data_IF_477419876308
#
_entry.id   IF_477419876308
#
_cell.length_a   1.000
_cell.length_b   1.000
_cell.length_c   1.000
_cell.angle_alpha   90.00
_cell.angle_beta   90.00
_cell.angle_gamma   90.00
#
_symmetry.space_group_name_H-M   'P 1'
#
loop_
_entity.id
_entity.type
_entity.pdbx_description
1 polymer ?
#
# COMPACT_ATOMS: atom_id res chain seq x y z
N UNK A 1 -7.34 15.44 27.30
CA UNK A 1 -6.69 14.41 26.21
C UNK A 1 -9.09 14.31 25.83
N UNK A 2 -9.46 13.14 26.47
CA UNK A 2 -10.71 12.79 26.11
C UNK A 2 -11.81 13.60 26.18
N UNK A 3 -12.19 14.60 26.58
CA UNK A 3 -12.97 15.70 26.66
C UNK A 3 -12.58 16.94 25.45
N UNK A 4 -11.41 17.21 25.45
CA UNK A 4 -10.38 17.84 23.91
C UNK A 4 -11.19 17.09 22.55
N UNK A 5 -10.81 15.90 22.31
CA UNK A 5 -11.44 15.34 21.27
C UNK A 5 -12.22 15.03 21.40
N UNK A 6 -13.59 15.21 21.84
CA UNK A 6 -14.73 15.18 21.76
C UNK A 6 -15.33 16.73 21.79
N UNK A 7 -14.61 17.50 22.56
CA UNK A 7 -15.27 18.76 22.06
C UNK A 7 -15.31 19.55 20.68
N UNK A 8 -13.83 18.63 20.34
CA UNK A 8 -13.41 19.13 18.89
C UNK A 8 -14.26 18.34 17.80
N UNK A 9 -14.45 17.27 17.71
CA UNK A 9 -15.61 16.37 16.91
C UNK A 9 -17.06 16.80 16.87
N UNK A 10 -17.30 17.56 18.26
CA UNK A 10 -18.94 17.88 18.56
C UNK A 10 -19.00 19.36 17.56
N UNK A 11 -17.80 19.91 17.70
CA UNK A 11 -17.61 21.39 17.11
C UNK A 11 -17.31 21.38 15.72
N UNK A 12 -16.64 20.03 14.86
CA UNK A 12 -16.08 20.31 13.71
C UNK A 12 -16.97 18.96 12.70
N UNK A 13 -17.60 18.10 13.42
CA UNK A 13 -17.67 17.04 13.03
C UNK A 13 -17.12 15.82 12.72
N UNK A 14 -17.02 14.55 12.26
CA UNK A 14 -16.05 13.63 12.20
C UNK A 14 -15.20 14.03 11.53
N UNK A 15 -14.05 13.40 12.04
CA UNK A 15 -12.58 13.41 11.44
C UNK A 15 -11.72 12.38 11.50
N UNK A 16 -10.63 12.57 10.74
CA UNK A 16 -9.60 11.52 10.62
C UNK A 16 -8.74 11.80 11.94
N UNK A 17 -8.16 10.54 11.96
CA UNK A 17 -6.75 10.52 13.27
C UNK A 17 -6.03 11.66 12.88
N UNK A 18 -5.78 11.46 11.69
CA UNK A 18 -4.54 12.90 11.68
C UNK A 18 -5.22 14.11 11.51
N UNK A 19 -6.44 14.04 11.19
CA UNK A 19 -6.86 15.67 11.46
C UNK A 19 -6.97 15.94 12.57
N UNK A 20 -7.09 15.09 13.84
CA UNK A 20 -7.65 15.18 15.61
C UNK A 20 -5.53 15.52 16.02
N UNK A 21 -4.90 14.88 14.97
CA UNK A 21 -3.52 15.22 15.81
C UNK A 21 -3.10 16.46 15.32
N UNK A 22 -3.36 16.48 13.75
CA UNK A 22 -3.06 18.66 13.34
C UNK A 22 -3.58 19.39 14.32
N UNK A 23 -4.46 19.41 15.41
CA UNK A 23 -5.29 20.19 16.30
C UNK A 23 -5.24 20.20 17.88
N UNK A 24 -4.71 18.80 18.04
CA UNK A 24 -4.25 18.69 19.56
C UNK A 24 -2.89 18.38 19.64
N UNK A 25 -1.72 18.92 20.03
CA UNK A 25 -0.36 18.38 20.63
C UNK A 25 -0.36 17.14 21.36
N UNK A 26 -0.89 16.18 20.58
CA UNK A 26 -0.72 14.71 21.42
C UNK A 26 0.21 13.45 20.62
N UNK A 27 0.64 13.04 21.85
CA UNK A 27 1.30 11.29 21.33
C UNK A 27 0.21 10.52 20.42
N UNK A 28 0.55 10.25 19.30
CA UNK A 28 -0.08 9.84 18.52
C UNK A 28 -0.81 8.47 18.98
N UNK A 29 -0.24 7.60 19.89
CA UNK A 29 -0.55 6.39 20.38
C UNK A 29 -1.50 6.69 21.45
N UNK A 30 -1.63 7.61 22.39
CA UNK A 30 -2.56 8.24 23.31
C UNK A 30 -3.49 8.47 22.74
N UNK A 31 -3.39 9.33 21.38
CA UNK A 31 -4.63 9.78 20.83
C UNK A 31 -5.30 7.99 20.58
N UNK A 32 -4.97 7.78 19.12
CA UNK A 32 -5.64 6.18 19.33
C UNK A 32 -5.82 6.10 20.67
N UNK A 33 -5.29 5.66 21.33
CA UNK A 33 -6.05 4.47 22.58
C UNK A 33 -7.06 5.38 23.32
N UNK A 34 -6.97 6.57 23.46
CA UNK A 34 -8.42 7.89 24.13
C UNK A 34 -9.43 7.22 22.67
N UNK A 35 -9.44 7.32 21.95
CA UNK A 35 -10.73 6.86 21.08
C UNK A 35 -10.82 5.56 21.12
N UNK A 36 -9.93 5.06 21.01
CA UNK A 36 -10.64 3.69 20.82
C UNK A 36 -11.23 2.95 22.48
N UNK A 37 -11.01 3.95 23.58
CA UNK A 37 -11.43 3.31 24.79
C UNK A 37 -12.34 4.08 25.59
N UNK A 38 -13.06 5.66 24.96
CA UNK A 38 -13.68 6.28 25.33
C UNK A 38 -15.59 5.52 24.71
N UNK A 39 -16.38 5.41 25.32
CA UNK A 39 -17.34 5.17 25.27
C UNK A 39 -18.54 6.16 24.47
N UNK A 40 -17.64 7.42 24.33
CA UNK A 40 -18.42 8.82 23.60
C UNK A 40 -17.97 8.68 22.29
N UNK A 41 -16.85 8.07 22.00
CA UNK A 41 -16.22 8.37 20.68
C UNK A 41 -16.46 6.80 19.56
N UNK A 42 -16.92 7.28 18.75
CA UNK A 42 -17.05 5.65 17.97
C UNK A 42 -15.54 6.19 16.73
N UNK A 43 -15.43 5.25 16.37
CA UNK A 43 -14.26 5.01 15.21
C UNK A 43 -14.84 3.74 13.92
N UNK A 44 -14.63 4.36 12.85
CA UNK A 44 -15.22 3.43 11.61
C UNK A 44 -14.06 3.62 11.01
N UNK A 45 -13.43 2.33 10.47
CA UNK A 45 -12.23 1.98 9.70
C UNK A 45 -12.86 2.16 8.22
N UNK A 46 -12.46 3.07 7.32
CA UNK A 46 -12.35 3.03 6.09
C UNK A 46 -11.32 2.02 5.25
N UNK A 47 -11.78 1.74 4.11
CA UNK A 47 -10.58 0.71 2.86
C UNK A 47 -10.83 -0.30 3.76
N UNK A 48 -9.69 -1.77 3.63
CA UNK A 48 -9.43 -2.92 3.23
C UNK A 48 -8.07 -3.08 3.95
N UNK A 49 -7.72 -4.21 4.53
CA UNK A 49 -6.83 -4.97 5.45
C UNK A 49 -5.84 -5.87 4.32
N UNK A 50 -4.94 -5.51 4.00
CA UNK A 50 -3.95 -6.87 3.20
C UNK A 50 -2.84 -6.75 3.48
N UNK A 51 -2.64 -8.35 3.68
CA UNK A 51 -1.21 -9.21 3.86
C UNK A 51 -0.09 -8.10 3.15
N UNK A 52 0.79 -8.08 4.21
CA UNK A 52 2.06 -7.59 4.43
C UNK A 52 2.90 -8.27 4.78
N UNK A 53 4.17 -8.80 3.84
CA UNK A 53 5.35 -9.26 4.16
C UNK A 53 6.33 -8.68 5.21
N UNK A 54 6.60 -9.02 6.50
CA UNK A 54 8.09 -8.45 7.01
C UNK A 54 9.20 -9.80 7.60
N UNK A 55 10.14 -8.90 7.18
CA UNK A 55 11.65 -9.90 7.97
C UNK A 55 11.12 -9.95 9.69
N UNK A 56 11.02 -8.62 9.47
CA UNK A 56 11.22 -8.41 11.12
C UNK A 56 10.26 -8.94 12.29
N UNK A 57 9.18 -9.31 11.72
CA UNK A 57 7.81 -10.04 12.26
C UNK A 57 7.92 -11.58 12.73
N UNK A 58 7.89 -12.15 13.35
CA UNK A 58 8.04 -13.65 13.49
C UNK A 58 6.70 -14.54 12.81
N UNK A 59 7.30 -15.26 11.60
CA UNK A 59 5.92 -15.99 10.34
C UNK A 59 5.82 -14.51 9.22
N UNK A 60 6.49 -13.92 9.00
CA UNK A 60 6.93 -12.92 8.22
C UNK A 60 5.60 -11.96 7.71
N UNK A 61 4.31 -12.52 8.39
CA UNK A 61 3.13 -11.71 7.94
C UNK A 61 2.26 -10.52 9.01
N UNK A 62 2.52 -9.57 8.64
CA UNK A 62 1.32 -8.61 9.10
C UNK A 62 0.18 -7.98 8.23
N UNK A 63 -0.74 -7.13 8.87
CA UNK A 63 -1.68 -6.74 7.92
C UNK A 63 -1.36 -5.13 7.84
N UNK A 64 -1.06 -4.78 6.28
CA UNK A 64 -1.32 -3.22 6.11
C UNK A 64 -2.68 -3.05 5.90
N UNK A 65 -3.08 -1.26 5.82
CA UNK A 65 -1.79 -0.70 6.74
C UNK A 65 -1.90 -0.69 8.20
N UNK A 66 -0.65 -0.43 8.76
CA UNK A 66 -0.62 -0.81 10.44
C UNK A 66 -1.56 -0.12 11.61
N UNK A 67 -1.31 -0.43 12.46
CA UNK A 67 -2.79 0.18 13.20
C UNK A 67 -2.55 1.77 13.52
N UNK A 68 -1.53 2.26 13.57
CA UNK A 68 -1.64 4.02 13.42
C UNK A 68 -2.23 4.36 11.98
N UNK A 69 -1.47 3.67 11.03
CA UNK A 69 -1.89 4.17 9.36
C UNK A 69 -3.12 3.85 9.21
N UNK A 70 -3.48 2.77 9.75
CA UNK A 70 -4.73 2.93 9.95
C UNK A 70 -6.08 4.02 10.32
N UNK A 71 -5.49 4.14 11.58
CA UNK A 71 -6.31 4.97 12.41
C UNK A 71 -6.09 6.67 11.81
N UNK A 72 -4.91 6.86 11.47
CA UNK A 72 -4.67 8.04 11.10
C UNK A 72 -5.11 8.65 9.73
N UNK A 73 -5.33 7.77 8.94
CA UNK A 73 -5.39 8.19 7.37
C UNK A 73 -6.88 7.46 6.74
N UNK A 74 -6.92 5.97 7.02
CA UNK A 74 -8.21 5.28 7.08
C UNK A 74 -9.22 5.00 7.83
N UNK A 75 -9.24 6.00 9.14
CA UNK A 75 -10.40 5.96 9.82
C UNK A 75 -11.37 7.07 10.30
N UNK A 76 -12.43 7.13 10.32
CA UNK A 76 -13.31 8.29 11.11
C UNK A 76 -13.74 8.40 12.52
N UNK A 77 -13.60 9.61 13.27
CA UNK A 77 -13.64 9.38 14.62
C UNK A 77 -14.52 10.36 14.71
N UNK A 78 -16.05 10.28 15.32
CA UNK A 78 -16.95 10.63 15.58
C UNK A 78 -17.81 10.78 16.56
N UNK A 79 -18.93 11.77 16.88
CA UNK A 79 -19.66 10.84 18.19
C UNK A 79 -20.06 9.64 18.01
N UNK A 80 -20.31 9.29 19.05
CA UNK A 80 -21.01 7.38 19.09
C UNK A 80 -22.39 7.68 18.95
N UNK A 81 -23.18 8.53 19.15
CA UNK A 81 -24.48 8.73 18.43
C UNK A 81 -25.11 9.24 16.81
N UNK A 82 -23.66 9.90 16.91
CA UNK A 82 -24.12 10.71 15.13
C UNK A 82 -23.39 10.08 14.20
N UNK A 83 -23.98 9.16 13.58
CA UNK A 83 -23.39 7.62 12.82
C UNK A 83 -23.84 7.84 11.18
N UNK A 84 -24.78 9.22 11.32
CA UNK A 84 -25.07 9.74 9.83
C UNK A 84 -23.97 10.02 9.19
N UNK A 85 -23.66 11.63 10.32
CA UNK A 85 -22.00 12.31 9.77
C UNK A 85 -20.94 11.74 9.71
N UNK A 86 -20.86 10.57 10.74
CA UNK A 86 -19.93 9.62 10.14
C UNK A 86 -19.42 9.39 8.89
N UNK A 87 -21.26 8.38 8.34
CA UNK A 87 -21.46 7.55 7.25
C UNK A 87 -20.97 8.94 6.29
N UNK A 88 -21.60 10.20 6.25
CA UNK A 88 -20.97 11.17 5.32
C UNK A 88 -19.73 11.11 5.08
N UNK A 89 -18.87 11.28 6.33
CA UNK A 89 -17.37 11.64 6.16
C UNK A 89 -16.52 10.54 5.70
N UNK A 90 -17.46 9.13 5.89
CA UNK A 90 -16.60 7.94 5.25
C UNK A 90 -16.42 7.83 4.21
N UNK A 91 -17.83 8.26 3.31
CA UNK A 91 -17.82 8.38 1.87
C UNK A 91 -17.09 9.21 1.10
N UNK A 92 -17.01 10.72 1.84
CA UNK A 92 -16.26 11.65 1.43
C UNK A 92 -14.67 11.10 1.39
N UNK A 93 -13.83 10.53 2.42
CA UNK A 93 -12.46 10.25 1.81
C UNK A 93 -12.47 9.18 1.35
N UNK A 94 -13.38 7.94 1.25
CA UNK A 94 -13.79 7.34 0.42
C UNK A 94 -13.28 7.42 -0.89
N UNK A 95 -14.24 8.28 -1.46
CA UNK A 95 -14.29 9.19 -2.96
C UNK A 95 -13.12 9.95 -3.13
N UNK A 96 -12.60 10.48 -2.28
CA UNK A 96 -11.11 11.18 -2.44
C UNK A 96 -10.28 9.84 -2.92
N UNK A 97 -10.15 8.99 -1.58
CA UNK A 97 -8.84 7.62 -2.18
C UNK A 97 -9.25 7.08 -3.36
N UNK A 98 -10.19 6.61 -3.85
CA UNK A 98 -10.30 6.21 -5.22
C UNK A 98 -10.51 7.23 -6.30
N UNK A 99 -10.33 8.32 -6.39
CA UNK A 99 -9.95 9.21 -7.18
C UNK A 99 -8.21 9.68 -7.42
N UNK A 100 -8.08 9.38 -6.19
CA UNK A 100 -6.54 9.25 -6.28
C UNK A 100 -5.74 7.75 -7.03
N UNK A 101 -6.27 7.18 -6.18
CA UNK A 101 -6.04 5.60 -6.82
C UNK A 101 -6.35 5.60 -8.31
N UNK A 102 -7.31 6.27 -8.77
CA UNK A 102 -7.54 5.99 -10.54
C UNK A 102 -6.84 7.31 -11.42
N UNK A 103 -6.22 8.40 -10.54
CA UNK A 103 -5.44 8.81 -11.12
C UNK A 103 -3.87 8.57 -11.17
N UNK A 104 -3.63 8.14 -10.23
CA UNK A 104 -2.30 7.18 -10.68
C UNK A 104 -2.11 6.09 -11.25
N UNK A 105 -3.27 5.35 -11.44
CA UNK A 105 -3.54 4.31 -12.19
C UNK A 105 -3.53 4.58 -13.64
N UNK A 106 -4.27 5.72 -13.82
CA UNK A 106 -4.16 6.20 -15.37
C UNK A 106 -2.86 6.52 -15.70
N UNK A 107 -1.96 7.47 -14.81
CA UNK A 107 -0.73 8.01 -15.01
C UNK A 107 0.43 6.91 -15.24
N UNK A 108 0.19 5.67 -14.36
CA UNK A 108 1.33 4.85 -15.03
C UNK A 108 0.87 4.31 -16.18
N UNK A 109 -0.57 4.08 -16.45
CA UNK A 109 -0.49 3.29 -17.79
C UNK A 109 -0.31 4.67 -19.00
N UNK A 110 -0.56 5.88 -18.74
CA UNK A 110 -0.14 6.88 -19.51
C UNK A 110 1.30 6.67 -19.71
N UNK A 111 2.11 6.82 -18.90
CA UNK A 111 3.47 6.42 -18.79
C UNK A 111 4.54 5.19 -19.56
N UNK A 112 3.41 3.98 -19.37
CA UNK A 112 4.17 2.94 -19.16
C UNK A 112 3.58 3.07 -21.17
N UNK A 113 2.54 3.19 -21.30
CA UNK A 113 1.75 3.05 -22.86
C UNK A 113 2.76 4.06 -23.65
N UNK A 114 3.07 4.95 -23.33
CA UNK A 114 4.56 6.10 -23.93
C UNK A 114 5.76 5.26 -23.83
N UNK A 115 6.32 4.62 -22.98
CA UNK A 115 7.79 4.24 -23.16
C UNK A 115 7.49 2.60 -23.97
N UNK A 116 6.66 2.35 -24.08
CA UNK A 116 6.50 1.18 -25.05
C UNK A 116 6.11 1.30 -26.35
N UNK A 117 5.52 2.95 -26.97
CA UNK A 117 5.14 3.31 -27.78
C UNK A 117 6.45 4.13 -28.50
N UNK A 118 7.84 4.34 -27.92
CA UNK A 118 8.64 4.15 -27.75
C UNK A 118 9.63 2.99 -28.84
N UNK A 119 8.95 1.93 -28.85
CA UNK A 119 9.34 0.73 -29.03
C UNK A 119 9.18 0.43 -30.55
N UNK A 120 10.60 0.22 -31.34
CA UNK A 120 10.09 -0.10 -33.00
C UNK A 120 9.05 -0.97 -33.35
N UNK A 121 8.66 -2.16 -32.08
CA UNK A 121 8.25 -3.03 -32.77
C UNK A 121 7.11 -3.62 -31.65
N UNK A 122 6.17 -2.79 -31.77
CA UNK A 122 5.00 -2.85 -30.72
C UNK A 122 4.19 -3.84 -30.60
N UNK A 123 4.34 -4.79 -31.49
CA UNK A 123 3.63 -6.01 -31.94
C UNK A 123 4.16 -7.20 -30.64
N UNK A 124 5.57 -7.07 -30.95
CA UNK A 124 6.14 -7.80 -30.09
C UNK A 124 6.46 -7.85 -28.21
N UNK A 125 6.13 -6.02 -28.36
CA UNK A 125 5.63 -6.08 -26.47
C UNK A 125 4.42 -6.63 -26.50
N UNK A 126 3.29 -5.99 -27.53
CA UNK A 126 1.62 -6.20 -27.06
C UNK A 126 1.64 -7.71 -26.86
N UNK A 127 2.75 -9.09 -27.14
CA UNK A 127 2.54 -10.29 -27.04
C UNK A 127 3.16 -10.87 -25.72
N UNK A 128 4.48 -10.42 -25.47
CA UNK A 128 5.84 -11.15 -25.04
C UNK A 128 6.09 -9.86 -23.48
N UNK A 129 5.22 -9.22 -23.54
CA UNK A 129 5.85 -8.30 -22.21
C UNK A 129 3.97 -7.86 -21.47
N UNK A 130 4.41 -7.97 -20.34
CA UNK A 130 3.01 -7.73 -19.41
C UNK A 130 3.92 -6.94 -18.15
N UNK A 131 2.67 -5.92 -18.45
CA UNK A 131 2.98 -4.86 -17.17
C UNK A 131 1.81 -4.89 -15.99
N UNK A 132 2.29 -5.00 -14.80
CA UNK A 132 1.29 -5.41 -13.82
C UNK A 132 1.40 -4.29 -13.13
N UNK A 133 0.47 -3.54 -12.45
CA UNK A 133 0.28 -3.12 -10.82
C UNK A 133 -0.07 -3.51 -9.73
N UNK A 134 0.82 -2.82 -8.78
CA UNK A 134 0.62 -3.87 -7.40
C UNK A 134 0.49 -2.29 -6.20
N UNK A 135 0.46 -2.66 -5.10
CA UNK A 135 0.72 -1.97 -3.93
C UNK A 135 -0.46 -1.77 -3.42
N UNK A 136 -0.25 -0.43 -2.99
CA UNK A 136 -2.23 0.19 -2.82
C UNK A 136 -3.24 1.02 -3.70
N UNK A 137 -2.77 0.93 -4.65
CA UNK A 137 -3.66 1.11 -6.28
C UNK A 137 -4.54 -0.23 -6.19
N UNK A 138 -3.57 -1.61 -6.37
CA UNK A 138 -4.56 -3.01 -6.32
C UNK A 138 -5.47 -2.89 -4.88
N UNK A 139 -5.50 -1.75 -3.92
CA UNK A 139 -6.23 -1.98 -2.92
C UNK A 139 -7.40 -1.06 -3.08
N UNK A 140 -7.15 0.25 -3.94
CA UNK A 140 -8.27 1.09 -3.57
C UNK A 140 -8.06 2.16 -2.30
N UNK A 141 -6.69 1.79 -2.36
CA UNK A 141 -6.20 2.52 -0.96
C UNK A 141 -4.79 3.77 -1.12
N UNK A 142 -4.68 3.96 -2.38
CA UNK A 142 -3.48 4.93 -2.76
C UNK A 142 -3.79 6.34 -1.98
N UNK A 143 -2.96 7.05 -1.56
CA UNK A 143 -3.30 8.04 -0.93
C UNK A 143 -2.14 9.42 -1.76
N UNK A 144 -2.26 10.72 -1.05
CA UNK A 144 -1.67 11.39 -1.90
C UNK A 144 -0.90 12.52 -0.55
N UNK A 145 -1.06 11.94 0.26
CA UNK A 145 -0.64 12.66 1.94
C UNK A 145 1.15 12.61 1.03
N UNK A 146 1.57 14.01 1.33
CA UNK A 146 3.06 14.49 1.03
C UNK A 146 3.67 13.39 1.85
N UNK A 147 5.33 13.06 1.82
CA UNK A 147 6.31 12.50 1.96
C UNK A 147 7.58 12.47 1.67
N UNK A 148 8.45 12.60 2.23
CA UNK A 148 10.30 12.50 1.40
C UNK A 148 10.20 11.39 0.99
N UNK A 149 10.99 11.41 -0.77
CA UNK A 149 11.47 10.55 -1.47
C UNK A 149 13.27 10.27 -0.91
N UNK A 150 13.45 9.02 -1.08
CA UNK A 150 14.82 8.53 -0.26
C UNK A 150 15.70 9.07 -0.89
N UNK A 151 15.81 8.84 -2.21
CA UNK A 151 17.07 9.16 -3.10
C UNK A 151 17.40 10.62 -3.21
N UNK A 152 15.75 11.65 -3.31
CA UNK A 152 16.09 12.59 -3.16
C UNK A 152 15.75 14.00 -2.49
N UNK A 153 15.46 13.30 -1.31
CA UNK A 153 14.45 14.33 -0.22
C UNK A 153 13.38 14.98 -0.59
N UNK A 154 13.06 15.09 -1.93
CA UNK A 154 12.02 15.69 -2.83
C UNK A 154 10.73 15.17 -1.67
N UNK A 155 9.42 16.32 -1.61
CA UNK A 155 8.05 15.56 -1.23
C UNK A 155 7.73 15.24 -2.75
N UNK A 156 7.02 13.91 -2.19
CA UNK A 156 6.39 12.96 -3.53
C UNK A 156 4.82 13.06 -2.95
N UNK A 157 3.49 12.82 -3.56
CA UNK A 157 2.44 12.74 -3.63
C UNK A 157 1.73 11.46 -2.84
N UNK A 158 2.40 11.19 -1.99
CA UNK A 158 1.82 9.58 -0.90
C UNK A 158 2.17 8.52 -1.43
N UNK A 159 1.04 7.33 -1.62
CA UNK A 159 1.68 5.93 -2.36
C UNK A 159 2.64 6.11 -3.23
N UNK A 160 3.26 4.97 -3.63
CA UNK A 160 4.07 4.68 -4.84
C UNK A 160 3.69 3.83 -5.44
N UNK A 161 3.72 3.76 -7.16
CA UNK A 161 3.19 2.89 -8.23
C UNK A 161 4.47 2.06 -8.27
N UNK A 162 4.01 0.84 -7.52
CA UNK A 162 4.45 -0.41 -7.34
C UNK A 162 4.01 -0.87 -9.19
N UNK A 163 4.92 -1.37 -9.81
CA UNK A 163 5.28 -1.60 -11.32
C UNK A 163 6.06 -2.77 -11.37
N UNK A 164 5.77 -4.17 -12.08
CA UNK A 164 6.78 -5.12 -11.98
C UNK A 164 5.85 -5.58 -13.66
N UNK A 165 7.00 -5.70 -14.46
CA UNK A 165 7.07 -6.20 -15.86
C UNK A 165 8.02 -7.26 -16.17
N UNK A 166 7.17 -8.43 -16.39
CA UNK A 166 7.35 -9.85 -17.13
C UNK A 166 7.44 -9.70 -18.58
N UNK A 167 8.56 -10.34 -19.15
CA UNK A 167 9.11 -10.36 -20.66
C UNK A 167 9.06 -12.54 -20.28
N UNK A 168 8.69 -12.71 -21.57
CA UNK A 168 8.40 -14.16 -21.70
C UNK A 168 10.04 -14.45 -22.31
N UNK A 169 10.25 -15.74 -22.15
CA UNK A 169 11.59 -16.58 -22.33
C UNK A 169 11.72 -16.12 -23.63
N UNK A 170 11.40 -15.86 -24.57
CA UNK A 170 12.00 -15.51 -25.99
C UNK A 170 11.33 -14.01 -26.72
N UNK A 171 11.73 -13.18 -25.39
CA UNK A 171 11.82 -11.81 -25.75
C UNK A 171 13.17 -11.58 -25.51
N UNK A 172 14.14 -11.11 -26.83
CA UNK A 172 15.20 -11.05 -26.83
C UNK A 172 15.82 -9.69 -25.82
N UNK A 173 16.88 -10.47 -24.96
CA UNK A 173 17.94 -10.23 -23.90
C UNK A 173 18.23 -8.67 -24.33
N UNK A 174 18.86 -8.28 -25.57
CA UNK A 174 18.96 -6.54 -25.91
C UNK A 174 17.65 -5.64 -25.95
N UNK A 175 16.82 -6.33 -25.91
CA UNK A 175 15.56 -5.63 -25.98
C UNK A 175 14.88 -5.66 -24.91
N UNK A 176 14.97 -6.56 -23.58
CA UNK A 176 15.09 -6.34 -22.25
C UNK A 176 15.36 -4.96 -21.42
N UNK A 177 16.95 -4.98 -22.09
CA UNK A 177 17.74 -3.98 -21.47
C UNK A 177 17.39 -2.76 -22.03
N UNK A 178 16.80 -2.58 -23.45
CA UNK A 178 16.43 -1.20 -23.84
C UNK A 178 14.96 -1.00 -23.53
N UNK A 179 14.11 -2.13 -22.99
CA UNK A 179 13.12 -1.67 -22.08
C UNK A 179 13.40 -1.11 -20.47
N UNK A 180 14.17 -1.67 -19.58
CA UNK A 180 14.45 -1.31 -18.23
C UNK A 180 14.84 0.50 -18.51
N UNK A 181 15.91 0.26 -19.26
CA UNK A 181 16.58 1.94 -19.50
C UNK A 181 15.21 2.81 -19.73
N UNK A 182 13.88 2.45 -20.97
CA UNK A 182 13.68 3.85 -21.29
C UNK A 182 12.24 3.49 -20.07
N UNK A 183 11.91 2.12 -19.27
CA UNK A 183 11.05 2.87 -17.96
C UNK A 183 11.69 3.67 -16.83
N UNK A 184 13.10 3.36 -17.08
CA UNK A 184 13.92 3.80 -15.93
C UNK A 184 14.28 5.54 -15.84
N UNK A 185 14.29 6.04 -17.65
CA UNK A 185 14.15 7.39 -17.81
C UNK A 185 13.09 8.07 -17.65
N UNK A 186 11.47 7.25 -17.80
CA UNK A 186 10.18 7.53 -17.60
C UNK A 186 9.63 7.88 -15.89
N UNK A 187 10.62 6.80 -15.28
CA UNK A 187 10.73 7.09 -13.25
C UNK A 187 11.53 8.15 -13.28
N UNK A 188 12.33 8.37 -13.66
CA UNK A 188 13.31 9.89 -13.21
C UNK A 188 12.38 11.17 -13.93
N UNK A 189 11.51 11.12 -15.08
CA UNK A 189 10.70 12.19 -15.44
C UNK A 189 9.13 12.29 -14.81
N UNK A 190 9.31 11.10 -13.74
CA UNK A 190 7.55 11.49 -13.01
C UNK A 190 7.99 11.98 -12.09
N UNK A 191 9.55 11.60 -11.32
CA UNK A 191 9.75 12.28 -9.96
C UNK A 191 10.22 13.42 -10.07
N UNK A 192 10.84 14.21 -11.42
CA UNK A 192 11.73 15.45 -11.54
C UNK A 192 10.42 16.46 -11.78
N UNK A 193 9.61 16.00 -12.50
CA UNK A 193 8.52 16.59 -13.20
C UNK A 193 7.46 17.58 -11.97
N UNK A 194 7.88 18.79 -11.98
CA UNK A 194 7.10 19.92 -11.09
C UNK A 194 5.79 19.64 -10.05
N UNK A 195 4.87 19.27 -11.55
CA UNK A 195 3.51 19.02 -10.81
C UNK A 195 2.72 17.42 -11.03
N UNK A 196 4.38 16.99 -11.27
CA UNK A 196 3.46 15.07 -10.68
C UNK A 196 3.94 14.92 -9.56
N UNK A 197 5.66 14.72 -9.61
CA UNK A 197 6.18 14.19 -7.85
C UNK A 197 5.68 13.25 -7.53
N UNK A 198 5.67 12.21 -8.52
CA UNK A 198 4.50 10.60 -8.11
C UNK A 198 6.13 9.82 -8.11
N UNK A 199 6.09 8.92 -7.36
CA UNK A 199 7.23 7.30 -7.02
C UNK A 199 7.07 6.64 -7.95
N UNK A 200 7.74 6.34 -8.93
CA UNK A 200 7.41 4.65 -9.53
C UNK A 200 8.24 3.47 -8.93
N UNK A 201 8.42 2.53 -8.40
CA UNK A 201 8.64 1.66 -8.24
C UNK A 201 8.64 0.12 -8.95
N UNK A 202 9.73 -0.06 -9.93
CA UNK A 202 9.42 -1.06 -10.74
C UNK A 202 10.62 -2.08 -10.96
N UNK A 203 10.24 -3.33 -11.44
CA UNK A 203 10.64 -4.29 -11.53
C UNK A 203 10.82 -5.32 -13.01
N UNK A 204 11.87 -5.38 -13.89
CA UNK A 204 11.91 -6.29 -15.24
C UNK A 204 12.40 -7.78 -14.69
N UNK A 205 11.63 -8.53 -14.96
CA UNK A 205 12.15 -9.95 -15.21
C UNK A 205 11.58 -10.98 -16.29
N UNK A 206 12.53 -11.82 -16.32
CA UNK A 206 11.85 -12.55 -17.60
C UNK A 206 10.44 -13.81 -16.88
N UNK A 207 9.87 -14.30 -17.17
CA UNK A 207 9.00 -15.61 -16.80
C UNK A 207 10.13 -16.62 -16.64
N UNK A 208 11.12 -16.94 -16.60
CA UNK A 208 11.71 -18.02 -16.00
C UNK A 208 12.47 -17.72 -14.36
N UNK A 209 12.22 -16.47 -14.59
CA UNK A 209 12.36 -16.02 -12.93
C UNK A 209 11.19 -15.81 -11.77
N UNK A 210 10.16 -16.08 -12.46
CA UNK A 210 8.83 -16.22 -12.30
C UNK A 210 8.48 -17.40 -11.76
N UNK A 211 8.94 -18.39 -12.56
CA UNK A 211 8.90 -20.10 -12.15
C UNK A 211 10.02 -20.24 -11.22
N UNK A 212 11.26 -19.66 -11.11
CA UNK A 212 12.03 -19.63 -9.81
C UNK A 212 11.52 -19.50 -8.81
N UNK A 213 10.94 -18.37 -8.80
CA UNK A 213 9.78 -17.59 -7.33
C UNK A 213 8.95 -18.69 -6.80
N UNK A 214 8.29 -19.52 -7.72
CA UNK A 214 7.01 -19.93 -7.29
C UNK A 214 7.61 -21.49 -6.12
N UNK A 215 8.67 -20.98 -5.90
CA UNK A 215 9.31 -22.26 -5.06
C UNK A 215 8.76 -21.68 -3.69
N UNK A 216 8.29 -20.35 -3.22
CA UNK A 216 8.28 -20.00 -2.06
C UNK A 216 9.08 -19.85 -1.19
N UNK A 217 10.20 -20.32 -1.55
CA UNK A 217 11.19 -20.79 -0.07
C UNK A 217 12.05 -19.63 0.73
N UNK A 218 12.14 -18.59 -0.04
CA UNK A 218 12.73 -17.32 0.68
C UNK A 218 11.90 -16.40 0.84
N UNK A 219 12.34 -15.68 1.40
CA UNK A 219 11.54 -14.08 2.03
C UNK A 219 11.28 -13.26 0.13
N UNK A 220 12.58 -13.80 -0.07
CA UNK A 220 12.25 -12.66 -1.60
C UNK A 220 10.97 -13.04 -2.49
N UNK A 221 11.42 -14.94 -2.60
CA UNK A 221 10.22 -15.50 -3.80
C UNK A 221 8.73 -15.13 -3.01
N UNK A 222 8.94 -15.09 -1.60
CA UNK A 222 7.26 -14.83 -1.51
C UNK A 222 6.82 -13.53 -1.37
N UNK A 223 7.80 -12.53 -1.56
CA UNK A 223 7.06 -11.08 -1.82
C UNK A 223 7.02 -10.93 -3.13
N UNK A 224 7.58 -11.69 -3.87
CA UNK A 224 7.15 -11.66 -5.68
C UNK A 224 6.02 -12.33 -5.92
N UNK A 225 5.80 -13.27 -5.54
CA UNK A 225 4.73 -14.19 -5.14
C UNK A 225 3.15 -13.34 -4.89
N UNK A 226 3.28 -12.81 -3.84
CA UNK A 226 2.65 -11.86 -3.56
C UNK A 226 2.31 -11.23 -4.32
N UNK A 227 3.49 -10.18 -4.49
CA UNK A 227 2.76 -8.88 -5.88
C UNK A 227 2.27 -9.68 -6.76
N UNK A 228 2.67 -10.66 -7.55
CA UNK A 228 2.02 -11.38 -8.26
C UNK A 228 0.82 -11.58 -8.34
N UNK A 229 0.48 -11.91 -7.05
CA UNK A 229 -0.51 -12.81 -6.45
C UNK A 229 -1.70 -11.59 -6.93
N UNK A 230 -1.61 -10.33 -5.82
CA UNK A 230 -2.12 -9.40 -5.55
C UNK A 230 -2.75 -8.16 -7.02
N UNK A 231 -1.37 -8.37 -8.04
CA UNK A 231 -1.01 -7.43 -9.17
C UNK A 231 -2.59 -7.11 -9.62
N UNK A 232 -2.68 -6.41 -10.30
CA UNK A 232 -3.69 -5.96 -11.31
C UNK A 232 -2.42 -5.70 -13.05
N UNK A 233 -3.89 -6.37 -14.05
CA UNK A 233 -2.86 -6.15 -15.41
C UNK A 233 -2.66 -4.77 -15.41
N UNK A 234 -1.70 -4.39 -16.42
CA UNK A 234 -1.65 -2.72 -16.66
C UNK A 234 -1.35 -2.57 -18.27
N UNK A 235 -0.94 -3.10 -18.44
CA UNK A 235 -0.46 -2.67 -20.20
C UNK A 235 0.34 -4.60 -20.94
N UNK A 236 0.15 -4.63 -22.10
CA UNK A 236 1.03 -6.04 -22.38
C UNK A 236 0.17 -6.84 -22.88
N UNK A 237 0.79 -8.21 -22.79
CA UNK A 237 -0.28 -9.06 -22.99
C UNK A 237 -0.71 -9.75 -21.87
N UNK A 238 -1.82 -9.55 -21.82
CA UNK A 238 -2.74 -10.60 -21.37
C UNK A 238 -2.54 -12.02 -20.83
N UNK A 239 -2.24 -12.65 -22.42
CA UNK A 239 -2.20 -14.10 -22.39
C UNK A 239 -1.15 -14.51 -21.13
N UNK A 240 0.25 -13.39 -21.03
CA UNK A 240 1.17 -14.31 -20.59
C UNK A 240 0.71 -13.36 -18.86
N UNK A 241 -0.22 -12.76 -18.54
CA UNK A 241 -0.63 -12.32 -17.78
C UNK A 241 -1.71 -13.29 -16.86
N UNK A 242 -2.64 -13.69 -17.23
CA UNK A 242 -3.64 -15.03 -17.12
C UNK A 242 -2.48 -16.43 -16.81
N UNK A 243 -1.43 -16.45 -17.68
CA UNK A 243 -0.45 -17.43 -17.66
C UNK A 243 0.14 -17.29 -16.05
N UNK A 244 0.94 -16.31 -15.59
CA UNK A 244 1.19 -16.24 -14.11
C UNK A 244 -0.01 -16.60 -13.14
N UNK A 245 -0.96 -15.72 -13.67
CA UNK A 245 -2.41 -15.88 -12.32
C UNK A 245 -2.56 -17.61 -12.29
N UNK A 246 -2.53 -18.59 -13.27
CA UNK A 246 -2.83 -19.75 -13.31
C UNK A 246 -1.35 -20.43 -12.77
N UNK A 247 -0.16 -20.47 -13.10
CA UNK A 247 1.00 -20.82 -12.09
C UNK A 247 0.45 -20.48 -11.16
N UNK A 248 0.32 -19.34 -10.40
CA UNK A 248 0.55 -18.83 -9.12
C UNK A 248 -0.48 -19.89 -8.17
N UNK A 249 -1.82 -20.59 -9.03
CA UNK A 249 -2.87 -21.34 -8.29
C UNK A 249 -2.20 -23.03 -8.36
N UNK A 250 -1.36 -23.29 -9.42
CA UNK A 250 -0.76 -24.69 -9.44
C UNK A 250 -0.49 -25.17 -8.71
N UNK A 251 0.70 -23.87 -8.49
CA UNK A 251 1.85 -23.97 -7.22
C UNK A 251 1.35 -23.90 -6.15
N UNK A 252 0.01 -23.66 -5.49
CA UNK A 252 -0.59 -23.50 -4.45
C UNK A 252 0.11 -22.04 -3.49
N UNK A 253 0.48 -20.97 -4.49
CA UNK A 253 0.78 -20.15 -3.65
C UNK A 253 -0.55 -19.27 -2.90
N UNK A 254 -1.27 -19.12 -4.03
CA UNK A 254 -2.67 -18.43 -3.25
C UNK A 254 -3.21 -19.30 -1.88
N UNK A 255 -3.28 -20.21 -1.72
CA UNK A 255 -3.83 -21.17 -0.63
C UNK A 255 -2.67 -20.23 1.11
N UNK A 256 -1.33 -20.50 0.33
CA UNK A 256 -0.53 -19.96 1.19
C UNK A 256 -0.19 -18.42 1.75
N UNK A 257 -0.91 -18.12 0.57
CA UNK A 257 -0.67 -16.58 0.91
C UNK A 257 -2.20 -15.95 1.86
N UNK A 258 -3.03 -16.85 1.78
CA UNK A 258 -4.23 -16.94 2.46
C UNK A 258 -3.59 -17.06 3.71
N UNK A 259 -3.29 -18.30 4.02
CA UNK A 259 -2.63 -19.32 5.50
C UNK A 259 -2.36 -17.85 5.79
N UNK A 260 -1.04 -17.07 5.36
CA UNK A 260 -0.15 -16.04 6.12
C UNK A 260 -1.02 -14.91 6.67
N UNK A 261 -1.60 -14.18 5.66
CA UNK A 261 -2.86 -13.38 5.86
C UNK A 261 -3.87 -13.50 6.92
N UNK A 262 -4.61 -15.14 7.23
CA UNK A 262 -5.21 -15.29 8.40
C UNK A 262 -3.96 -15.46 9.95
N UNK A 263 -2.91 -15.62 9.67
CA UNK A 263 -2.06 -15.40 10.60
C UNK A 263 -2.34 -14.39 10.98
N UNK A 264 -1.68 -13.15 10.23
CA UNK A 264 -1.46 -11.63 10.46
C UNK A 264 -2.64 -11.20 10.89
N UNK A 265 -4.04 -11.38 10.54
CA UNK A 265 -5.13 -11.22 11.41
C UNK A 265 -5.44 -11.22 12.68
N UNK A 266 -5.03 -12.74 12.96
CA UNK A 266 -4.91 -13.30 14.37
C UNK A 266 -3.62 -12.20 15.18
N UNK A 267 -2.41 -12.28 14.56
CA UNK A 267 -1.36 -11.27 15.22
C UNK A 267 -1.91 -9.92 15.00
N UNK A 268 -2.64 -9.13 14.49
CA UNK A 268 -3.00 -7.62 14.38
C UNK A 268 -4.36 -7.76 15.87
N UNK A 269 -5.09 -8.53 16.08
CA UNK A 269 -6.01 -8.92 16.97
C UNK A 269 -5.56 -8.71 18.38
N UNK A 270 -4.27 -9.32 18.66
CA UNK A 270 -3.91 -10.05 19.54
C UNK A 270 -2.87 -8.66 19.98
N UNK A 271 -2.29 -7.55 19.33
CA UNK A 271 -1.21 -6.44 19.22
C UNK A 271 -2.46 -5.37 19.45
N UNK A 272 -4.00 -4.80 19.03
CA UNK A 272 -4.34 -3.90 19.52
C UNK A 272 -4.76 -4.55 20.94
N UNK A 273 -5.57 -5.79 21.62
CA UNK A 273 -5.22 -6.07 22.57
C UNK A 273 -4.37 -5.81 23.78
N UNK A 274 -3.11 -6.05 23.23
CA UNK A 274 -2.14 -6.30 24.16
C UNK A 274 -1.68 -4.30 24.10
N UNK A 275 -2.06 -3.38 23.18
CA UNK A 275 -1.94 -1.99 23.66
C UNK A 275 -3.14 -1.44 23.66
N UNK A 276 -3.93 -2.17 24.28
CA UNK A 276 -5.02 -1.23 25.32
C UNK A 276 -4.83 -1.47 26.30
N UNK A 277 -3.99 -2.97 27.10
CA UNK A 277 -4.24 -3.03 28.36
C UNK A 277 -2.69 -2.48 28.96
N UNK A 278 -1.65 -2.48 27.98
CA UNK A 278 -0.43 -2.14 28.74
C UNK A 278 -0.26 -0.91 29.44
N UNK A 279 0.69 -0.42 29.99
CA UNK A 279 1.59 0.25 30.63
C UNK A 279 1.91 1.41 29.47
N UNK A 280 1.61 2.86 29.00
CA UNK A 280 1.59 3.27 27.74
C UNK A 280 3.13 3.59 28.16
N UNK A 281 4.19 3.30 28.81
CA UNK A 281 5.65 3.77 28.75
C UNK A 281 6.04 2.74 28.37
N UNK A 282 5.74 1.12 29.14
CA UNK A 282 6.45 0.00 28.68
C UNK A 282 6.08 0.16 26.77
N UNK A 283 5.16 0.00 26.11
CA UNK A 283 4.98 0.44 25.25
C UNK A 283 5.83 1.16 24.20
N UNK A 284 5.99 2.36 24.68
CA UNK A 284 7.41 2.72 24.13
C UNK A 284 8.33 2.67 23.46
N UNK A 285 8.61 2.17 24.80
CA UNK A 285 9.78 1.50 24.75
C UNK A 285 9.88 -0.35 24.28
N UNK A 286 9.09 -0.73 24.34
CA UNK A 286 9.06 -2.45 23.76
C UNK A 286 8.02 -2.55 23.07
N UNK A 287 6.84 -1.84 22.41
CA UNK A 287 6.05 -2.43 21.46
C UNK A 287 5.54 -1.27 20.34
N UNK A 288 6.87 -0.54 20.26
CA UNK A 288 6.22 0.69 19.26
C UNK A 288 6.48 -0.32 17.50
N UNK A 289 6.97 -1.24 17.62
CA UNK A 289 6.89 -1.56 16.76
C UNK A 289 5.55 -2.65 16.11
N UNK A 290 4.75 -3.01 17.19
CA UNK A 290 3.08 -3.37 16.98
C UNK A 290 1.90 -2.26 16.06
N UNK A 291 2.64 -1.13 16.63
CA UNK A 291 1.67 0.28 16.68
C UNK A 291 2.36 0.51 14.85
N UNK A 292 3.38 0.54 14.13
CA UNK A 292 3.93 1.03 12.48
C UNK A 292 5.33 0.58 12.71
N UNK A 293 5.89 -0.63 11.40
CA UNK A 293 6.47 -0.16 11.28
C UNK A 293 7.79 0.87 10.76
N UNK A 294 9.17 0.79 11.06
CA UNK A 294 9.97 1.89 10.69
C UNK A 294 9.79 2.82 9.37
N UNK A 295 9.44 1.35 8.39
CA UNK A 295 9.09 2.02 6.90
C UNK A 295 8.14 3.21 7.00
N UNK A 296 7.19 3.40 7.58
CA UNK A 296 6.09 4.00 7.79
C UNK A 296 5.96 5.43 8.30
N UNK A 297 7.56 4.88 9.59
CA UNK A 297 7.39 6.21 10.44
C UNK A 297 8.12 7.24 9.90
N UNK A 298 8.46 7.18 8.92
CA UNK A 298 9.19 8.26 7.46
C UNK A 298 7.54 9.02 7.04
N UNK A 299 6.86 8.52 6.85
CA UNK A 299 5.06 9.17 6.90
C UNK A 299 4.18 10.02 7.93
N UNK A 300 4.63 9.69 9.25
CA UNK A 300 4.13 10.51 10.13
C UNK A 300 5.07 11.08 11.03
N UNK A 301 6.11 11.68 10.72
CA UNK A 301 7.52 12.46 11.07
C UNK A 301 7.78 13.76 10.67
#
# INVERSE_FOLDING_TARGET
MEKEIISLVAAQGPLTGAEISEQIDVDLFLLWRTCKTSEKLAIRTIGRRYLRLDRRIEGFARLSPSILREFLTYSVIGLDQDHNSMTHRAKEITAHIEKVTRAKSELAYIIFSAAMGRFENSALIAKQVCVTIAGDIVYDMAHDVPRPERSTGRLVKGSDMDIVVVVDDLFPEPLTERLDELIYQEKQNVLITPHLREEIDYIVKNITRVREQMQFDTFKHMVACKILQEGAFLYGSEDLFCTIKEMLREHGITEKLEELENRARIFRSNAERQLLKEDPRRIREEYQHLLYPTEESEEFE
#
